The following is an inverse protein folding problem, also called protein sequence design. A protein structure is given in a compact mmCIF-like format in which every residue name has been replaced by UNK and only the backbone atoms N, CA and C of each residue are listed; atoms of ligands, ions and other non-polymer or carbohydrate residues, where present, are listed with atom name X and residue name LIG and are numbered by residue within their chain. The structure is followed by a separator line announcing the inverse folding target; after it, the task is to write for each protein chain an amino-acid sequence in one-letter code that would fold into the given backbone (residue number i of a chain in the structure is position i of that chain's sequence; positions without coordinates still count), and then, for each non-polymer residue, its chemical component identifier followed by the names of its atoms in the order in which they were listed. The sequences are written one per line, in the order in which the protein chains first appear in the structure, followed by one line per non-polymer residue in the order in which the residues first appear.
data_IF_826013888334
#
_entry.id   IF_826013888334
#
_cell.length_a   1.000
_cell.length_b   1.000
_cell.length_c   1.000
_cell.angle_alpha   90.00
_cell.angle_beta   90.00
_cell.angle_gamma   90.00
#
_symmetry.space_group_name_H-M   'P 1'
#
loop_
_entity.id
_entity.type
_entity.pdbx_description
1 polymer ?
#
# COMPACT_ATOMS: atom_id res chain seq x y z
N UNK A 1 12.83 4.66 -22.60
CA UNK A 1 11.62 3.90 -22.05
C UNK A 1 12.09 2.82 -20.95
N UNK A 2 13.52 2.16 -21.27
CA UNK A 2 13.68 1.51 -20.88
C UNK A 2 14.71 1.76 -19.36
N UNK A 3 15.01 2.80 -19.34
CA UNK A 3 15.95 3.85 -18.20
C UNK A 3 14.87 4.03 -17.07
N UNK A 4 13.95 4.23 -17.69
CA UNK A 4 12.65 5.09 -17.20
C UNK A 4 11.57 3.88 -16.41
N UNK A 5 11.90 2.98 -17.03
CA UNK A 5 10.93 1.88 -16.42
C UNK A 5 12.01 1.23 -15.29
N UNK A 6 13.11 1.37 -15.39
CA UNK A 6 13.92 0.51 -14.10
C UNK A 6 14.19 1.96 -12.81
N UNK A 7 14.35 2.98 -13.51
CA UNK A 7 13.63 4.24 -12.40
C UNK A 7 12.37 3.46 -11.58
N UNK A 8 11.16 3.13 -11.92
CA UNK A 8 10.26 3.03 -12.00
C UNK A 8 9.94 1.63 -10.97
N UNK A 9 10.95 0.47 -11.43
CA UNK A 9 10.87 -0.49 -10.53
C UNK A 9 11.89 0.08 -9.60
N UNK A 10 12.56 0.40 -9.18
CA UNK A 10 13.34 0.44 -7.82
C UNK A 10 12.57 1.04 -6.84
N UNK A 11 12.06 2.05 -7.07
CA UNK A 11 10.90 3.01 -6.64
C UNK A 11 9.61 2.11 -6.18
N UNK A 12 9.42 1.18 -6.75
CA UNK A 12 8.31 0.45 -6.67
C UNK A 12 8.82 -0.59 -5.63
N UNK A 13 10.11 -1.40 -5.95
CA UNK A 13 10.75 -2.47 -4.96
C UNK A 13 10.87 -2.05 -3.99
N UNK A 14 11.03 -0.28 -3.51
CA UNK A 14 11.20 0.13 -2.10
C UNK A 14 9.91 0.16 -1.72
N UNK A 15 8.82 0.83 -2.15
CA UNK A 15 7.76 1.48 -1.86
C UNK A 15 7.21 0.03 -1.40
N UNK A 16 7.37 -0.65 -1.97
CA UNK A 16 6.63 -2.36 -1.55
C UNK A 16 7.22 -3.73 -0.46
N UNK A 17 8.38 -2.68 -0.39
CA UNK A 17 9.38 -3.49 1.31
C UNK A 17 8.44 -2.62 2.46
N UNK A 18 8.70 -1.54 1.85
CA UNK A 18 8.45 -0.49 3.45
C UNK A 18 7.24 -0.83 3.44
N UNK A 19 5.91 -0.83 2.58
CA UNK A 19 4.31 -1.25 3.10
C UNK A 19 4.46 -2.92 3.57
N UNK A 20 5.11 -4.18 3.24
CA UNK A 20 5.27 -5.17 3.60
C UNK A 20 5.35 -5.10 4.98
N UNK A 21 6.61 -4.30 5.06
CA UNK A 21 7.15 -4.00 6.58
C UNK A 21 6.33 -3.56 7.84
N UNK A 22 5.63 -2.32 7.15
CA UNK A 22 4.48 -2.24 8.10
C UNK A 22 3.96 -3.00 8.22
N UNK A 23 2.99 -3.93 7.53
CA UNK A 23 2.08 -4.54 7.45
C UNK A 23 2.19 -5.80 8.19
N UNK A 24 3.45 -6.51 8.09
CA UNK A 24 3.76 -7.59 8.75
C UNK A 24 3.67 -7.24 10.32
N UNK A 25 4.24 -6.34 10.75
CA UNK A 25 4.86 -6.07 12.27
C UNK A 25 3.75 -5.41 12.98
N UNK A 26 2.33 -5.33 11.92
CA UNK A 26 1.05 -4.88 12.24
C UNK A 26 -0.09 -5.89 11.78
N UNK A 27 -1.38 -5.85 12.46
CA UNK A 27 -2.56 -6.45 12.09
C UNK A 27 -3.23 -6.07 10.69
N UNK A 28 -4.36 -4.77 11.11
CA UNK A 28 -4.91 -3.83 10.11
C UNK A 28 -3.98 -2.85 10.04
N UNK A 29 -3.53 -1.79 9.21
CA UNK A 29 -3.07 -1.21 9.01
C UNK A 29 -3.95 -0.06 8.60
N UNK A 30 -4.54 1.08 8.75
CA UNK A 30 -5.72 2.17 7.74
C UNK A 30 -4.68 2.26 6.88
N UNK A 31 -5.78 2.84 5.81
CA UNK A 31 -4.91 3.68 4.49
C UNK A 31 -4.00 5.30 4.91
N UNK A 32 -4.78 5.53 6.19
CA UNK A 32 -4.37 7.17 6.12
C UNK A 32 -2.44 6.81 6.58
N UNK A 33 -2.80 5.72 7.71
CA UNK A 33 -1.53 5.13 8.57
C UNK A 33 -0.14 5.05 7.77
N UNK A 34 -0.77 4.16 6.51
CA UNK A 34 0.04 3.66 5.13
C UNK A 34 0.74 5.12 4.62
N UNK A 35 -0.18 5.34 4.10
CA UNK A 35 -0.11 6.93 3.23
C UNK A 35 1.19 7.88 4.16
N UNK A 36 0.63 7.80 5.52
CA UNK A 36 1.63 9.16 5.83
C UNK A 36 2.86 8.11 6.19
N UNK A 37 3.00 7.26 6.58
CA UNK A 37 4.58 6.51 6.82
C UNK A 37 5.05 6.54 5.80
N UNK A 38 4.69 6.13 5.00
CA UNK A 38 5.53 5.76 3.15
C UNK A 38 5.37 7.35 2.80
N UNK A 39 4.99 8.67 3.06
CA UNK A 39 4.91 9.71 2.29
C UNK A 39 4.59 9.81 0.80
N UNK A 40 3.10 8.88 0.50
CA UNK A 40 2.75 8.31 -1.05
C UNK A 40 1.43 9.32 -0.88
N UNK A 41 1.32 9.12 -2.31
CA UNK A 41 0.06 9.98 -3.52
C UNK A 41 -1.17 8.88 -2.96
N UNK A 42 -2.26 9.25 -2.83
CA UNK A 42 -3.14 8.31 -2.91
C UNK A 42 -3.62 7.55 -4.29
N UNK A 43 -3.00 7.83 -5.43
CA UNK A 43 -2.90 7.53 -6.68
C UNK A 43 -1.29 6.45 -6.31
N UNK A 44 -0.56 6.73 -6.19
CA UNK A 44 0.34 5.32 -5.88
C UNK A 44 0.65 4.52 -4.92
N UNK A 45 -0.41 4.77 -3.82
CA UNK A 45 -0.83 4.07 -2.91
C UNK A 45 -1.81 2.61 -3.44
N UNK A 46 -2.49 3.62 -3.87
CA UNK A 46 -3.73 2.50 -4.45
C UNK A 46 -3.21 1.74 -5.68
N UNK A 47 -2.32 1.96 -6.21
CA UNK A 47 -1.47 1.01 -7.81
C UNK A 47 -1.03 0.01 -6.96
N UNK A 48 0.07 0.59 -5.54
CA UNK A 48 0.90 -0.49 -5.20
C UNK A 48 -0.27 -1.72 -4.49
N UNK A 49 -1.19 -1.15 -3.74
CA UNK A 49 -1.69 -2.06 -3.09
C UNK A 49 -2.42 -3.14 -4.13
N UNK A 50 -3.25 -2.61 -5.03
CA UNK A 50 -3.96 -2.97 -6.29
C UNK A 50 -2.83 -3.94 -6.41
N UNK A 51 -1.84 -4.33 -6.84
CA UNK A 51 -0.91 -4.82 -7.59
C UNK A 51 -0.65 -6.17 -6.63
N UNK A 52 -0.32 -5.70 -5.10
CA UNK A 52 -0.03 -6.81 -4.34
C UNK A 52 -1.20 -7.74 -3.50
N UNK A 53 -2.61 -7.08 -3.76
CA UNK A 53 -3.61 -7.35 -3.23
C UNK A 53 -4.27 -8.51 -4.62
N UNK A 54 -3.44 -8.51 -5.92
CA UNK A 54 -3.67 -9.54 -7.14
C UNK A 54 -2.98 -10.78 -7.32
N UNK A 55 -1.67 -10.71 -6.23
CA UNK A 55 -0.92 -11.53 -6.10
C UNK A 55 -0.88 -12.15 -4.79
N UNK A 56 -2.07 -11.78 -4.19
CA UNK A 56 -2.27 -12.02 -2.76
C UNK A 56 -1.54 -11.77 -1.64
N UNK A 57 -0.64 -11.02 -1.43
CA UNK A 57 0.45 -10.34 -0.96
C UNK A 57 -0.28 -9.34 0.41
N UNK A 58 -1.24 -8.80 0.08
CA UNK A 58 -2.05 -8.31 0.53
C UNK A 58 -3.27 -8.19 1.02
N UNK A 59 -4.44 -8.24 1.85
CA UNK A 59 -5.93 -8.20 1.98
C UNK A 59 -6.02 -6.73 2.57
N UNK A 60 -7.43 -6.59 1.59
CA UNK A 60 -7.95 -5.19 1.75
C UNK A 60 -9.59 -5.23 2.44
N UNK A 61 -9.69 -4.36 3.45
CA UNK A 61 -10.66 -4.40 4.35
C UNK A 61 -11.11 -3.10 3.99
N UNK A 62 -13.02 -3.03 3.67
CA UNK A 62 -13.26 -1.84 3.68
C UNK A 62 -14.56 -1.61 4.52
N UNK A 63 -14.98 -0.71 5.25
CA UNK A 63 -15.65 -0.55 6.56
C UNK A 63 -15.82 1.25 6.91
N UNK A 64 -17.03 0.88 7.22
CA UNK A 64 -17.49 2.10 7.78
C UNK A 64 -17.20 2.54 9.29
N UNK A 65 -16.39 3.31 9.80
CA UNK A 65 -16.66 3.67 11.19
C UNK A 65 -17.39 4.83 11.24
N UNK A 66 -18.66 4.89 12.04
CA UNK A 66 -19.62 5.66 12.06
C UNK A 66 -19.95 6.41 10.71
N UNK A 67 -20.34 7.21 10.22
CA UNK A 67 -20.41 7.52 9.12
C UNK A 67 -19.41 7.54 7.73
N UNK A 68 -17.89 7.35 8.21
CA UNK A 68 -16.62 8.02 7.04
C UNK A 68 -16.36 6.17 6.87
N UNK A 69 -15.70 5.94 5.96
CA UNK A 69 -15.45 4.82 4.97
C UNK A 69 -14.32 4.95 5.42
N UNK A 70 -13.31 3.72 6.25
CA UNK A 70 -12.38 3.49 6.09
C UNK A 70 -11.68 2.32 5.73
N UNK A 71 -10.79 2.16 4.86
CA UNK A 71 -9.84 1.50 3.90
C UNK A 71 -8.86 0.77 5.09
N UNK A 72 -8.85 -0.48 5.11
CA UNK A 72 -7.33 -1.01 5.98
C UNK A 72 -7.00 -1.95 5.28
N UNK A 73 -5.39 -2.51 5.60
CA UNK A 73 -4.85 -3.21 4.92
C UNK A 73 -3.98 -4.05 5.79
N UNK A 74 -3.59 -5.71 5.40
CA UNK A 74 -3.25 -6.35 6.09
C UNK A 74 -2.40 -7.48 4.93
N UNK A 75 -1.17 -8.16 6.01
CA UNK A 75 -0.02 -9.17 4.87
C UNK A 75 -0.74 -10.40 4.74
#
# INVERSE_FOLDING_TARGET
MQGFNQLNKAFDSRVRLGLMSILVVNDWVSYKDVKENLSLTDGNLASHVSSLERIKYVEIKKQFVGKKPQTSYKA
#
